data_IF_084839550187
#
_entry.id   IF_084839550187
#
_cell.length_a   1.000
_cell.length_b   1.000
_cell.length_c   1.000
_cell.angle_alpha   90.00
_cell.angle_beta   90.00
_cell.angle_gamma   90.00
#
_symmetry.space_group_name_H-M   'P 1'
#
loop_
_entity.id
_entity.type
_entity.pdbx_description
1 polymer ?
#
# COMPACT_ATOMS: atom_id res chain seq x y z
N UNK A 1 12.49 9.10 26.59
CA UNK A 1 12.43 9.21 24.81
C UNK A 1 12.16 9.78 24.75
N UNK A 2 13.54 10.47 23.73
CA UNK A 2 13.98 11.16 22.27
C UNK A 2 12.88 11.96 22.11
N UNK A 3 12.45 10.33 20.94
CA UNK A 3 11.13 10.20 20.24
C UNK A 3 10.23 8.61 20.47
N UNK A 4 8.66 9.88 21.59
CA UNK A 4 7.93 8.68 22.14
C UNK A 4 7.20 8.07 21.03
N UNK A 5 7.32 8.60 19.82
CA UNK A 5 6.28 7.84 18.50
C UNK A 5 6.84 6.05 18.18
N UNK A 6 8.32 6.57 18.39
CA UNK A 6 8.73 4.84 18.20
C UNK A 6 8.71 3.91 19.32
N UNK A 7 8.00 4.44 20.18
CA UNK A 7 7.33 3.53 21.56
C UNK A 7 6.17 2.14 20.28
N UNK A 8 5.64 2.89 19.79
CA UNK A 8 4.58 2.50 18.66
C UNK A 8 4.92 1.55 17.50
N UNK A 9 6.26 2.02 17.29
CA UNK A 9 6.39 1.36 15.77
C UNK A 9 7.41 0.81 16.01
N UNK A 10 7.10 -0.91 15.99
CA UNK A 10 8.05 -1.88 16.19
C UNK A 10 8.57 -2.56 14.41
N UNK A 11 8.89 -1.19 13.59
CA UNK A 11 9.59 -1.90 12.62
C UNK A 11 11.03 -2.32 12.73
N UNK A 12 11.45 -1.34 13.63
CA UNK A 12 12.63 -1.90 13.46
C UNK A 12 13.58 -2.00 14.85
N UNK A 13 14.01 -2.87 15.36
CA UNK A 13 14.60 -2.88 17.27
C UNK A 13 15.91 -2.25 16.53
N UNK A 14 16.64 -2.55 16.08
CA UNK A 14 17.93 -1.71 16.51
C UNK A 14 17.28 -0.06 16.76
N UNK A 15 16.43 0.51 15.89
CA UNK A 15 15.98 1.48 16.41
C UNK A 15 15.30 1.72 17.39
N UNK A 16 14.10 1.01 18.48
CA UNK A 16 13.94 1.05 19.32
C UNK A 16 14.99 1.12 20.69
N UNK A 17 15.69 0.27 20.52
CA UNK A 17 17.01 -0.10 21.47
C UNK A 17 18.00 1.31 21.53
N UNK A 18 18.24 2.06 20.15
CA UNK A 18 18.76 3.18 20.15
C UNK A 18 18.43 4.08 21.06
N UNK A 19 17.20 4.25 21.01
CA UNK A 19 16.26 5.25 21.52
C UNK A 19 15.61 5.07 22.99
N UNK A 20 15.52 3.83 22.72
CA UNK A 20 14.64 3.26 24.45
C UNK A 20 15.96 3.16 25.38
N UNK A 21 17.05 2.25 24.83
CA UNK A 21 17.77 1.70 25.55
C UNK A 21 17.73 -0.02 25.75
N UNK A 22 18.58 -1.12 25.83
CA UNK A 22 18.43 -2.71 25.70
C UNK A 22 17.13 -2.73 27.27
N UNK A 23 17.19 -2.10 28.15
CA UNK A 23 15.99 -2.68 29.14
C UNK A 23 14.79 -1.96 28.99
N UNK A 24 14.52 -1.11 28.64
CA UNK A 24 13.24 -0.61 28.69
C UNK A 24 12.66 -0.99 26.82
N UNK A 25 13.65 -1.15 26.33
CA UNK A 25 12.92 -1.66 25.31
C UNK A 25 12.09 -3.55 25.38
N UNK A 26 12.75 -3.91 26.24
CA UNK A 26 12.88 -5.29 26.80
C UNK A 26 11.59 -5.65 27.19
N UNK A 27 11.27 -4.62 28.15
CA UNK A 27 10.20 -4.73 28.94
C UNK A 27 8.81 -4.46 28.07
N UNK A 28 8.91 -3.35 26.98
CA UNK A 28 7.85 -2.70 26.08
C UNK A 28 7.49 -3.96 25.07
N UNK A 29 8.29 -4.79 24.86
CA UNK A 29 8.47 -5.65 23.73
C UNK A 29 7.32 -7.13 24.33
N UNK A 30 8.06 -7.30 25.75
CA UNK A 30 7.70 -8.56 26.72
C UNK A 30 6.16 -7.96 26.49
N UNK A 31 5.43 -6.78 26.76
CA UNK A 31 3.84 -6.37 27.53
C UNK A 31 3.52 -6.43 26.29
N UNK A 32 4.06 -6.27 24.83
CA UNK A 32 3.14 -6.32 23.86
C UNK A 32 2.65 -7.41 23.41
N UNK A 33 3.87 -8.55 23.66
CA UNK A 33 3.50 -10.21 23.03
C UNK A 33 2.47 -10.12 24.61
N UNK A 34 2.60 -10.27 25.52
CA UNK A 34 1.43 -10.83 26.24
C UNK A 34 0.45 -10.33 26.19
N UNK A 35 -0.22 -8.99 26.05
CA UNK A 35 -1.38 -8.70 25.28
C UNK A 35 -1.90 -9.12 24.06
N UNK A 36 -0.79 -9.92 23.06
CA UNK A 36 -0.82 -10.40 21.58
C UNK A 36 -1.46 -11.85 22.02
N UNK A 37 -1.17 -12.02 22.90
CA UNK A 37 -1.14 -13.60 23.53
C UNK A 37 -2.86 -13.87 24.50
N UNK A 38 -3.26 -12.82 24.91
CA UNK A 38 -4.19 -12.92 25.80
C UNK A 38 -5.57 -12.34 25.01
N UNK A 39 -5.25 -11.94 23.93
CA UNK A 39 -6.31 -11.68 22.76
C UNK A 39 -6.72 -12.68 21.96
N UNK A 40 -5.59 -13.13 21.45
CA UNK A 40 -5.81 -14.53 21.04
C UNK A 40 -5.82 -15.76 21.40
N UNK A 41 -5.89 -15.72 23.18
CA UNK A 41 -6.48 -17.06 23.50
C UNK A 41 -7.66 -16.86 23.91
N UNK A 42 -8.05 -15.84 24.32
CA UNK A 42 -9.56 -15.46 24.85
C UNK A 42 -10.58 -15.23 23.01
N UNK A 43 -10.20 -15.23 21.59
CA UNK A 43 -11.04 -15.45 20.63
C UNK A 43 -11.43 -16.72 20.49
N UNK A 44 -12.59 -16.76 19.86
CA UNK A 44 -13.27 -18.32 19.53
C UNK A 44 -14.23 -17.63 17.87
N UNK A 45 -14.84 -19.10 17.75
CA UNK A 45 -15.33 -19.22 16.76
C UNK A 45 -16.79 -18.27 16.38
N UNK A 46 -16.94 -17.36 16.93
CA UNK A 46 -18.54 -16.62 17.26
C UNK A 46 -18.09 -15.34 16.92
N UNK A 47 -16.61 -14.35 16.85
CA UNK A 47 -15.95 -13.53 16.77
C UNK A 47 -15.89 -13.78 15.67
N UNK A 48 -15.33 -14.54 14.54
CA UNK A 48 -15.36 -15.06 13.02
C UNK A 48 -16.21 -14.71 12.82
N UNK A 49 -17.82 -15.20 12.94
CA UNK A 49 -19.31 -15.29 12.88
C UNK A 49 -19.67 -13.92 12.28
N UNK A 50 -19.40 -13.09 13.70
CA UNK A 50 -19.38 -11.87 13.85
C UNK A 50 -19.04 -11.03 12.43
N UNK A 51 -17.78 -11.19 12.40
CA UNK A 51 -16.88 -10.17 11.42
C UNK A 51 -17.49 -11.05 9.99
N UNK A 52 -17.50 -11.95 9.62
CA UNK A 52 -18.04 -12.68 8.40
C UNK A 52 -19.53 -12.09 8.09
N UNK A 53 -20.65 -12.23 8.78
CA UNK A 53 -21.63 -11.31 8.70
C UNK A 53 -22.02 -10.07 8.82
N UNK A 54 -20.85 -9.29 9.05
CA UNK A 54 -20.46 -7.46 8.64
C UNK A 54 -20.33 -7.60 7.23
N UNK A 55 -18.79 -8.39 6.81
CA UNK A 55 -18.42 -8.35 5.68
C UNK A 55 -19.11 -9.00 4.52
N UNK A 56 -20.02 -9.61 4.76
CA UNK A 56 -20.69 -10.62 3.50
C UNK A 56 -22.10 -9.50 2.96
N UNK A 57 -22.27 -8.68 4.14
CA UNK A 57 -23.21 -7.66 3.49
C UNK A 57 -22.54 -6.17 2.73
N UNK A 58 -21.36 -6.36 2.42
CA UNK A 58 -20.15 -5.40 1.56
C UNK A 58 -20.00 -5.89 -0.12
N UNK A 59 -20.07 -7.16 0.32
CA UNK A 59 -19.61 -8.00 -1.34
C UNK A 59 -21.14 -7.47 -2.65
N UNK A 60 -20.00 -7.10 -3.38
CA UNK A 60 -20.14 -6.20 -4.60
C UNK A 60 -20.64 -7.05 -5.39
N UNK A 61 -22.04 -6.62 -6.59
CA UNK A 61 -21.86 -7.29 -7.84
C UNK A 61 -20.97 -6.56 -8.76
N UNK A 62 -20.18 -8.04 -9.29
CA UNK A 62 -19.26 -7.81 -10.25
C UNK A 62 -19.64 -6.60 -11.57
N UNK A 63 -18.79 -5.56 -12.12
CA UNK A 63 -19.10 -4.91 -13.42
C UNK A 63 -18.87 -6.10 -14.66
N UNK A 64 -20.42 -6.07 -15.15
CA UNK A 64 -19.77 -7.40 -16.40
C UNK A 64 -18.95 -6.89 -17.44
N UNK A 65 -18.80 -5.87 -17.55
CA UNK A 65 -17.92 -5.38 -18.64
C UNK A 65 -16.29 -5.87 -18.31
N UNK A 66 -15.80 -6.09 -17.00
CA UNK A 66 -14.79 -6.43 -16.37
C UNK A 66 -14.58 -7.63 -15.52
N UNK A 67 -15.47 -8.32 -14.74
CA UNK A 67 -15.68 -9.33 -14.65
C UNK A 67 -14.34 -10.44 -15.63
N UNK A 68 -13.63 -10.83 -15.08
CA UNK A 68 -12.82 -11.83 -15.73
C UNK A 68 -12.14 -11.75 -16.94
N UNK A 69 -12.26 -9.74 -17.20
CA UNK A 69 -11.61 -9.90 -18.46
C UNK A 69 -9.65 -9.96 -18.29
N UNK A 70 -9.09 -10.40 -17.20
CA UNK A 70 -7.88 -9.95 -16.90
C UNK A 70 -7.25 -11.61 -16.17
N UNK A 71 -8.70 -12.66 -16.69
CA UNK A 71 -8.73 -14.05 -16.32
C UNK A 71 -6.77 -14.43 -16.92
N UNK A 72 -6.22 -14.71 -15.78
CA UNK A 72 -4.75 -15.64 -16.04
C UNK A 72 -3.73 -14.96 -16.28
N UNK A 73 -4.11 -13.75 -16.75
CA UNK A 73 -3.27 -12.51 -16.88
C UNK A 73 -1.71 -12.38 -15.84
N UNK A 74 -0.39 -11.89 -16.24
CA UNK A 74 0.53 -11.63 -15.54
C UNK A 74 -0.54 -10.48 -14.82
N UNK A 75 0.47 -10.15 -13.43
CA UNK A 75 0.29 -8.90 -12.66
C UNK A 75 1.26 -8.69 -11.99
N UNK A 76 1.34 -7.29 -12.20
CA UNK A 76 2.62 -6.60 -12.12
C UNK A 76 2.49 -5.51 -10.93
N UNK A 77 2.19 -5.55 -10.09
CA UNK A 77 2.09 -4.36 -8.73
C UNK A 77 3.44 -3.76 -8.25
N UNK A 78 3.48 -2.23 -8.64
CA UNK A 78 4.47 -1.46 -8.00
C UNK A 78 4.00 -0.83 -7.36
N UNK A 79 4.59 -0.41 -5.78
CA UNK A 79 4.52 0.27 -4.96
C UNK A 79 5.69 1.52 -5.03
N UNK A 80 4.77 2.43 -5.25
CA UNK A 80 5.82 3.91 -5.07
C UNK A 80 6.25 4.56 -3.59
N UNK A 81 7.20 4.13 -3.24
CA UNK A 81 7.61 4.37 -1.75
C UNK A 81 7.48 5.97 -1.37
N UNK A 82 6.57 6.63 -0.36
CA UNK A 82 6.51 7.69 -0.08
C UNK A 82 5.65 9.04 -1.09
N UNK A 83 5.08 8.06 -2.84
CA UNK A 83 4.12 8.83 -3.41
C UNK A 83 3.35 10.01 -2.99
N UNK A 84 3.01 11.02 -3.48
CA UNK A 84 1.66 11.47 -3.34
C UNK A 84 1.41 12.33 -4.63
N UNK A 85 -0.06 12.13 -4.41
CA UNK A 85 -0.92 12.93 -5.91
C UNK A 85 -0.39 14.49 -5.99
N UNK A 86 -0.66 14.79 -4.94
CA UNK A 86 0.21 16.44 -5.55
C UNK A 86 1.54 17.15 -6.77
N UNK A 87 2.45 15.29 -6.67
CA UNK A 87 3.52 15.66 -7.13
C UNK A 87 3.13 15.53 -9.16
N UNK A 88 1.55 15.41 -9.22
CA UNK A 88 1.11 15.08 -10.61
C UNK A 88 0.57 16.10 -11.20
N UNK A 89 1.62 16.55 -12.53
CA UNK A 89 1.50 17.69 -12.85
C UNK A 89 2.20 18.87 -12.56
N UNK A 90 3.01 18.99 -11.45
CA UNK A 90 3.47 19.63 -10.00
C UNK A 90 4.68 20.23 -11.24
N UNK A 91 4.79 21.66 -11.82
CA UNK A 91 6.46 21.76 -11.58
C UNK A 91 7.20 22.47 -11.13
N UNK A 92 8.62 22.45 -10.81
CA UNK A 92 9.28 23.29 -10.01
C UNK A 92 10.43 23.88 -10.82
N UNK A 93 10.41 25.25 -10.63
CA UNK A 93 11.58 26.35 -11.40
C UNK A 93 11.28 25.69 -13.06
N UNK A 94 9.95 25.69 -13.67
CA UNK A 94 9.18 25.25 -14.82
C UNK A 94 9.92 23.78 -15.08
N UNK A 95 9.97 23.31 -14.42
CA UNK A 95 10.45 21.49 -14.83
C UNK A 95 9.58 20.56 -13.72
N UNK A 96 9.09 20.07 -15.22
CA UNK A 96 7.72 18.53 -14.31
C UNK A 96 8.24 17.90 -13.72
N UNK A 97 8.36 17.53 -12.30
CA UNK A 97 9.10 17.03 -11.39
C UNK A 97 8.37 15.17 -11.77
N UNK A 98 7.57 14.84 -12.16
CA UNK A 98 7.17 13.79 -12.55
C UNK A 98 6.57 13.55 -13.65
N UNK A 99 7.64 13.71 -15.26
CA UNK A 99 6.77 13.93 -16.62
C UNK A 99 6.48 12.99 -16.71
N UNK A 100 6.61 11.64 -16.58
CA UNK A 100 6.64 10.32 -16.95
C UNK A 100 5.42 9.79 -16.24
N UNK A 101 5.27 9.97 -15.14
CA UNK A 101 3.42 9.71 -14.31
C UNK A 101 2.32 10.78 -14.48
N UNK A 102 2.79 12.07 -14.91
CA UNK A 102 2.10 12.94 -15.41
C UNK A 102 1.21 12.60 -17.23
N UNK A 103 1.93 11.63 -17.65
CA UNK A 103 1.49 11.38 -18.83
C UNK A 103 0.72 9.81 -18.68
N UNK A 104 1.05 8.87 -17.42
CA UNK A 104 0.01 7.96 -17.13
C UNK A 104 -1.19 8.28 -16.69
N UNK A 105 -1.19 9.53 -16.14
CA UNK A 105 -1.72 10.37 -15.64
C UNK A 105 -3.74 11.24 -16.10
N UNK A 106 -2.75 11.33 -17.99
CA UNK A 106 -4.10 11.68 -18.41
C UNK A 106 -5.33 11.09 -18.87
N UNK A 107 -4.97 9.81 -18.58
CA UNK A 107 -6.72 8.90 -19.31
C UNK A 107 -6.31 8.60 -20.78
N UNK A 108 -5.30 9.02 -21.59
CA UNK A 108 -4.95 9.05 -23.25
C UNK A 108 -3.80 7.47 -23.18
N UNK A 109 -3.33 6.93 -22.30
CA UNK A 109 -2.67 6.10 -22.02
C UNK A 109 -3.33 4.73 -21.66
N UNK A 110 -2.44 3.60 -21.14
CA UNK A 110 -3.33 2.37 -20.83
C UNK A 110 -3.32 2.46 -19.89
N UNK A 111 -3.81 3.60 -19.05
CA UNK A 111 -3.89 3.32 -17.72
C UNK A 111 -4.58 4.12 -17.17
N UNK A 112 -6.00 3.35 -16.23
CA UNK A 112 -7.06 4.20 -15.77
C UNK A 112 -6.26 4.40 -14.50
N UNK A 113 -6.41 5.93 -14.55
CA UNK A 113 -6.09 6.49 -13.22
C UNK A 113 -7.03 6.97 -12.62
N UNK A 114 -7.21 6.44 -10.95
CA UNK A 114 -7.87 7.17 -10.02
C UNK A 114 -6.96 8.07 -8.93
N UNK A 115 -7.50 9.63 -9.13
CA UNK A 115 -6.80 10.49 -8.44
C UNK A 115 -7.16 10.82 -6.86
N UNK A 116 -8.54 9.89 -6.95
CA UNK A 116 -8.80 9.76 -5.84
C UNK A 116 -9.09 9.06 -4.44
N UNK A 117 -7.52 7.80 -4.75
CA UNK A 117 -7.30 7.04 -4.26
C UNK A 117 -6.03 7.03 -2.80
N UNK A 118 -6.87 6.85 -1.82
CA UNK A 118 -6.25 7.34 -0.59
C UNK A 118 -5.60 6.08 0.19
N UNK A 119 -4.26 6.07 1.17
CA UNK A 119 -3.97 5.14 2.23
C UNK A 119 -4.52 5.24 3.16
N UNK A 120 -4.76 3.96 3.88
CA UNK A 120 -5.31 3.46 5.16
C UNK A 120 -3.95 3.26 6.09
N UNK A 121 -2.87 3.62 6.43
CA UNK A 121 -1.33 3.22 6.49
C UNK A 121 -1.83 3.72 8.09
N UNK A 122 -1.35 3.32 9.25
CA UNK A 122 -0.69 3.93 10.63
C UNK A 122 0.84 4.16 10.49
N UNK A 123 0.98 3.29 11.80
CA UNK A 123 2.37 3.05 12.19
C UNK A 123 3.39 2.57 11.63
N UNK A 124 2.50 1.06 10.95
CA UNK A 124 3.32 0.47 10.13
C UNK A 124 4.02 1.00 8.81
N UNK A 125 3.45 1.92 8.64
CA UNK A 125 3.81 2.61 6.59
C UNK A 125 3.66 1.85 5.57
N UNK A 126 4.88 1.66 5.36
CA UNK A 126 5.32 1.03 4.21
C UNK A 126 4.67 -0.92 4.20
N UNK A 127 4.95 -1.19 5.20
CA UNK A 127 4.56 -2.96 5.62
C UNK A 127 2.46 -2.76 6.01
N UNK A 128 2.13 -1.50 6.28
CA UNK A 128 0.92 -1.62 6.73
C UNK A 128 -0.20 -1.23 4.95
N UNK A 129 0.68 -0.36 4.57
CA UNK A 129 0.59 -0.62 2.75
C UNK A 129 0.45 -1.69 2.15
N UNK A 130 1.18 -2.47 2.38
CA UNK A 130 1.74 -4.12 1.85
C UNK A 130 0.36 -5.32 2.06
N UNK A 131 0.34 -4.95 3.47
CA UNK A 131 -0.54 -5.56 4.17
C UNK A 131 -2.04 -5.14 3.64
N UNK A 132 -2.34 -4.21 3.47
CA UNK A 132 -3.91 -3.66 3.28
C UNK A 132 -4.03 -4.02 1.67
N UNK A 133 -2.72 -3.98 1.23
CA UNK A 133 -3.16 -4.08 -0.72
C UNK A 133 -3.36 -5.85 -0.87
N UNK A 134 -2.60 -6.71 -0.04
CA UNK A 134 -3.22 -8.36 -0.02
C UNK A 134 -4.07 -9.01 0.68
N UNK A 135 -4.69 -8.44 2.00
CA UNK A 135 -5.49 -8.90 2.53
C UNK A 135 -6.87 -8.33 2.54
N UNK A 136 -6.77 -6.66 2.14
CA UNK A 136 -8.26 -5.86 2.50
C UNK A 136 -8.27 -5.82 3.72
N UNK A 137 -7.41 -5.58 4.65
CA UNK A 137 -7.98 -5.21 5.99
C UNK A 137 -7.15 -4.32 6.25
N UNK A 138 -7.16 -3.67 7.61
CA UNK A 138 -6.33 -2.13 8.26
C UNK A 138 -5.53 -2.87 9.01
N UNK A 139 -4.03 -1.90 8.69
CA UNK A 139 -2.66 -2.38 9.86
C UNK A 139 -3.48 -1.93 10.99
N UNK A 140 -2.86 -2.31 12.47
CA UNK A 140 -3.10 -2.45 13.76
C UNK A 140 -3.10 -0.68 14.50
N UNK A 141 -3.96 -0.31 15.26
CA UNK A 141 -3.89 0.93 15.82
C UNK A 141 -2.72 1.36 16.12
N UNK A 142 -1.58 0.57 16.85
CA UNK A 142 -0.29 0.92 17.02
C UNK A 142 0.63 -0.47 16.78
N UNK A 143 2.06 0.37 16.54
CA UNK A 143 2.48 -0.74 15.71
C UNK A 143 2.11 -1.41 14.03
N UNK A 144 2.95 -2.27 14.46
CA UNK A 144 3.00 -2.70 13.01
C UNK A 144 2.25 -4.10 12.85
N UNK A 145 1.55 -4.72 11.84
CA UNK A 145 0.66 -6.22 11.92
C UNK A 145 2.04 -7.08 10.93
N UNK A 146 2.77 -6.77 10.48
CA UNK A 146 3.58 -7.49 10.00
C UNK A 146 4.92 -8.07 11.45
N UNK A 147 5.41 -6.85 12.35
CA UNK A 147 5.99 -7.46 13.33
C UNK A 147 5.05 -8.27 14.17
N UNK A 148 4.04 -7.26 14.29
CA UNK A 148 3.08 -8.04 15.76
C UNK A 148 2.19 -9.46 15.92
N UNK A 149 1.83 -9.12 14.14
CA UNK A 149 1.25 -10.45 13.54
C UNK A 149 1.91 -11.44 12.87
N UNK A 150 2.97 -11.44 12.78
CA UNK A 150 3.79 -11.96 11.46
C UNK A 150 3.61 -13.70 11.42
N UNK A 151 3.07 -14.11 13.08
CA UNK A 151 2.55 -15.45 12.61
C UNK A 151 0.74 -16.45 12.96
N UNK A 152 0.07 -15.12 12.31
CA UNK A 152 -1.27 -15.39 12.76
C UNK A 152 -1.53 -16.49 11.15
N UNK A 153 -2.95 -16.75 11.06
CA UNK A 153 -3.35 -17.24 9.86
C UNK A 153 -4.14 -16.15 9.14
N UNK A 154 -3.76 -16.28 7.61
CA UNK A 154 -4.20 -15.51 6.87
C UNK A 154 -4.62 -16.12 5.30
N UNK A 155 -5.86 -15.09 4.99
CA UNK A 155 -6.12 -15.60 3.60
C UNK A 155 -6.06 -14.62 2.38
N UNK A 156 -4.51 -14.36 2.47
CA UNK A 156 -4.25 -13.73 1.31
C UNK A 156 -4.16 -13.47 -0.06
N UNK A 157 -3.91 -12.82 -0.76
CA UNK A 157 -4.59 -12.72 -2.42
C UNK A 157 -3.36 -13.39 -2.81
N UNK A 158 -2.22 -13.53 -2.71
CA UNK A 158 -0.80 -14.25 -3.80
C UNK A 158 -1.57 -16.01 -3.32
N UNK A 159 -1.87 -16.26 -2.29
CA UNK A 159 -2.50 -18.13 -2.31
C UNK A 159 -3.66 -18.12 -2.69
N UNK A 160 -4.72 -17.10 -2.56
CA UNK A 160 -5.97 -17.00 -3.17
C UNK A 160 -5.64 -17.19 -4.70
N UNK A 161 -5.01 -16.77 -5.61
CA UNK A 161 -4.32 -16.82 -7.21
C UNK A 161 -3.64 -17.74 -7.05
N UNK A 162 -3.08 -18.43 -6.39
CA UNK A 162 -2.31 -19.78 -6.91
C UNK A 162 -3.37 -20.64 -6.47
N UNK A 163 -4.61 -20.78 -5.72
CA UNK A 163 -5.43 -21.84 -5.48
C UNK A 163 -6.15 -22.46 -6.73
N UNK A 164 -6.92 -20.64 -6.92
CA UNK A 164 -7.87 -20.63 -7.92
C UNK A 164 -7.25 -20.07 -9.35
N UNK A 165 -6.16 -20.07 -9.66
CA UNK A 165 -5.62 -19.65 -10.93
C UNK A 165 -4.59 -20.11 -11.25
N UNK A 166 -3.54 -20.92 -10.52
CA UNK A 166 -2.42 -21.56 -10.43
C UNK A 166 -1.04 -20.72 -10.57
N UNK A 167 -1.44 -19.31 -10.09
CA UNK A 167 -0.53 -18.05 -9.94
C UNK A 167 0.99 -18.90 -9.28
N UNK A 168 1.84 -18.20 -10.06
CA UNK A 168 3.56 -17.96 -8.91
C UNK A 168 2.95 -16.68 -8.14
N UNK A 169 3.65 -16.68 -6.85
CA UNK A 169 4.24 -15.01 -6.36
C UNK A 169 5.24 -15.04 -6.05
N UNK A 170 5.98 -13.72 -6.18
CA UNK A 170 6.89 -12.83 -6.03
C UNK A 170 6.86 -11.35 -5.22
N UNK A 171 7.76 -11.44 -4.48
CA UNK A 171 8.18 -9.72 -4.02
C UNK A 171 9.51 -9.52 -4.64
N UNK A 172 9.62 -8.38 -4.77
CA UNK A 172 10.74 -8.08 -5.45
C UNK A 172 11.15 -6.45 -4.29
N UNK A 173 12.42 -6.22 -4.29
CA UNK A 173 12.73 -5.35 -2.77
C UNK A 173 14.57 -5.35 -2.68
N UNK A 174 14.64 -4.30 -2.61
CA UNK A 174 16.01 -3.60 -2.69
C UNK A 174 16.75 -3.47 -1.39
N UNK A 175 16.20 -4.53 0.20
CA UNK A 175 16.32 -4.22 1.27
C UNK A 175 16.32 -5.82 1.52
N UNK A 176 17.09 -6.41 3.09
CA UNK A 176 17.28 -7.44 3.55
C UNK A 176 15.67 -7.89 3.63
N UNK A 177 15.51 -9.30 3.83
CA UNK A 177 14.38 -10.17 3.85
C UNK A 177 13.67 -9.61 5.40
N UNK A 178 14.37 -9.43 6.08
CA UNK A 178 14.00 -9.12 8.09
C UNK A 178 13.69 -8.30 8.35
N UNK A 179 13.70 -7.31 7.19
CA UNK A 179 13.28 -5.81 7.48
C UNK A 179 11.78 -6.19 7.42
N UNK A 180 11.31 -5.36 8.48
CA UNK A 180 9.49 -5.27 8.76
C UNK A 180 9.35 -7.29 8.82
N UNK A 181 10.01 -7.50 9.27
CA UNK A 181 9.42 -8.88 9.54
C UNK A 181 8.81 -10.04 8.39
N UNK A 182 9.21 -9.36 7.05
CA UNK A 182 8.85 -9.73 5.36
C UNK A 182 8.96 -11.22 5.40
N UNK A 183 9.94 -11.83 6.07
CA UNK A 183 10.49 -13.38 6.03
C UNK A 183 9.62 -14.05 6.21
N UNK A 184 9.15 -13.50 7.27
CA UNK A 184 8.41 -14.41 8.25
C UNK A 184 6.60 -14.63 7.85
N UNK A 185 6.23 -13.43 8.08
CA UNK A 185 5.12 -13.00 7.56
C UNK A 185 4.66 -13.22 6.18
N UNK A 186 5.45 -13.20 5.31
CA UNK A 186 5.06 -13.78 3.82
C UNK A 186 5.05 -15.34 3.71
N UNK A 187 5.41 -16.20 4.59
CA UNK A 187 5.45 -17.78 4.98
C UNK A 187 3.79 -17.79 5.12
N UNK A 188 3.11 -17.07 5.82
CA UNK A 188 1.98 -16.99 6.03
C UNK A 188 0.86 -16.30 4.57
N UNK A 189 1.46 -15.60 4.11
CA UNK A 189 0.66 -15.02 3.33
C UNK A 189 0.61 -16.38 1.67
N UNK A 190 1.85 -16.95 1.75
CA UNK A 190 1.90 -18.13 0.72
C UNK A 190 2.30 -16.97 -0.45
N UNK A 191 3.31 -16.57 -0.64
CA UNK A 191 4.49 -15.97 -1.33
C UNK A 191 5.25 -17.00 -1.90
N UNK A 192 5.56 -17.55 -2.98
CA UNK A 192 5.98 -18.47 -3.25
C UNK A 192 7.78 -18.22 -3.47
N UNK A 193 8.42 -16.65 -3.92
CA UNK A 193 9.46 -16.42 -3.53
C UNK A 193 9.90 -14.53 -3.59
N UNK A 194 11.40 -14.66 -2.49
CA UNK A 194 11.37 -13.49 -1.42
C UNK A 194 12.59 -12.78 -3.00
N UNK A 195 12.89 -12.35 -3.84
CA UNK A 195 13.93 -11.92 -4.23
C UNK A 195 14.21 -10.25 -3.21
N UNK A 196 15.13 -10.50 -2.36
CA UNK A 196 15.67 -9.74 -1.39
C UNK A 196 16.65 -8.68 -2.54
N UNK A 197 17.29 -8.31 -1.04
CA UNK A 197 18.59 -7.64 -1.43
C UNK A 197 19.83 -8.48 -2.02
N UNK A 198 20.02 -9.56 -1.66
CA UNK A 198 20.61 -11.03 -2.06
C UNK A 198 20.91 -11.16 -3.27
N UNK A 199 19.40 -10.57 -3.45
CA UNK A 199 19.06 -11.01 -5.65
C UNK A 199 19.90 -9.83 -6.32
N UNK A 200 20.35 -8.51 -5.63
CA UNK A 200 20.79 -7.45 -6.54
C UNK A 200 22.51 -7.51 -6.48
N UNK A 201 23.09 -6.55 -7.26
CA UNK A 201 24.21 -6.02 -6.44
C UNK A 201 23.91 -4.56 -5.61
N UNK A 202 24.14 -5.12 -4.61
CA UNK A 202 24.76 -4.17 -3.00
C UNK A 202 25.62 -3.10 -3.27
N UNK A 203 26.62 -2.94 -4.19
CA UNK A 203 27.86 -2.32 -4.26
C UNK A 203 27.38 -0.84 -4.02
N UNK A 204 28.20 -0.16 -3.48
CA UNK A 204 27.89 1.22 -2.67
C UNK A 204 27.63 2.29 -3.95
N UNK A 205 27.87 2.18 -5.56
CA UNK A 205 27.42 3.00 -6.12
C UNK A 205 25.96 3.31 -6.44
N UNK A 206 25.49 1.99 -6.20
CA UNK A 206 23.91 1.83 -6.00
C UNK A 206 22.85 1.63 -4.78
N UNK A 207 23.61 2.22 -3.95
CA UNK A 207 23.28 2.69 -2.62
C UNK A 207 22.80 3.78 -2.62
N UNK A 208 21.38 4.49 -1.84
CA UNK A 208 21.53 5.32 -1.62
C UNK A 208 20.37 4.91 -0.29
N UNK A 209 20.61 5.95 1.25
CA UNK A 209 19.69 5.98 1.88
C UNK A 209 19.49 4.44 2.75
N UNK A 210 18.59 4.11 2.50
CA UNK A 210 18.27 2.92 3.05
C UNK A 210 18.47 1.44 2.72
N UNK A 211 18.99 1.43 1.26
CA UNK A 211 19.11 0.27 0.31
C UNK A 211 19.42 0.89 -1.20
N UNK A 212 18.73 -0.45 -1.72
CA UNK A 212 19.04 -0.18 -3.48
C UNK A 212 18.31 0.99 -4.34
N UNK A 213 19.39 1.77 -4.98
CA UNK A 213 18.22 3.23 -5.87
C UNK A 213 17.74 2.03 -6.58
N UNK A 214 16.26 3.01 -7.05
CA UNK A 214 15.72 2.41 -7.94
C UNK A 214 15.56 2.12 -9.58
N UNK A 215 16.69 2.99 -9.71
CA UNK A 215 16.97 2.48 -11.22
C UNK A 215 17.67 0.80 -11.58
N UNK A 216 18.73 0.53 -10.40
CA UNK A 216 19.45 -0.30 -10.64
C UNK A 216 18.31 -1.81 -9.89
N UNK A 217 18.06 -1.46 -9.43
CA UNK A 217 16.44 -2.05 -9.26
C UNK A 217 15.48 -2.85 -10.05
N UNK A 218 14.68 -1.82 -10.28
CA UNK A 218 14.23 -1.79 -12.04
C UNK A 218 14.73 -2.71 -12.69
N UNK A 219 15.59 -2.31 -12.86
CA UNK A 219 16.99 -2.85 -13.95
C UNK A 219 16.75 -4.34 -14.27
N UNK A 220 17.16 -4.95 -12.83
CA UNK A 220 17.18 -6.43 -12.72
C UNK A 220 15.73 -7.10 -12.89
N UNK A 221 15.09 -6.12 -11.86
CA UNK A 221 14.18 -6.54 -11.67
C UNK A 221 12.98 -7.48 -12.77
N UNK A 222 13.79 -6.50 -14.19
CA UNK A 222 12.88 -6.72 -15.37
C UNK A 222 13.53 -8.07 -15.78
N UNK A 223 14.83 -7.93 -15.45
CA UNK A 223 15.31 -9.81 -15.90
C UNK A 223 14.71 -10.62 -15.24
N UNK A 224 14.41 -10.44 -13.65
CA UNK A 224 13.75 -12.02 -12.93
C UNK A 224 12.08 -11.99 -13.39
N UNK A 225 11.48 -10.79 -13.92
CA UNK A 225 10.13 -11.15 -14.49
C UNK A 225 9.84 -11.73 -15.39
N UNK A 226 10.99 -11.38 -16.27
CA UNK A 226 11.07 -11.82 -17.33
C UNK A 226 11.06 -13.62 -18.00
N UNK A 227 11.36 -13.89 -17.14
CA UNK A 227 12.23 -15.51 -16.77
C UNK A 227 10.82 -16.49 -15.18
N UNK A 228 9.87 -15.60 -15.08
CA UNK A 228 8.88 -16.11 -14.48
C UNK A 228 8.02 -17.02 -14.98
N UNK A 229 7.45 -18.15 -14.17
CA UNK A 229 6.67 -18.91 -14.83
C UNK A 229 5.08 -18.43 -14.67
N UNK A 230 4.53 -17.92 -16.52
CA UNK A 230 3.29 -17.43 -16.39
C UNK A 230 1.90 -18.60 -15.32
N UNK A 231 1.03 -18.41 -15.52
CA UNK A 231 0.81 -16.59 -14.65
C UNK A 231 1.62 -16.51 -13.44
N UNK A 232 2.27 -15.49 -13.20
CA UNK A 232 2.92 -14.68 -12.09
C UNK A 232 2.09 -13.77 -11.78
N UNK A 233 2.14 -13.40 -10.33
CA UNK A 233 1.83 -11.89 -9.00
C UNK A 233 3.26 -11.77 -8.62
N UNK A 234 3.70 -10.75 -9.30
CA UNK A 234 4.90 -10.10 -8.78
C UNK A 234 4.45 -8.82 -8.16
N UNK A 235 4.95 -8.57 -6.36
CA UNK A 235 5.19 -7.23 -6.62
C UNK A 235 6.42 -6.40 -6.21
N UNK A 236 6.77 -5.29 -6.36
CA UNK A 236 7.24 -4.82 -6.46
C UNK A 236 7.95 -3.11 -5.62
N UNK A 237 8.44 -3.11 -4.53
CA UNK A 237 9.05 -2.18 -4.05
C UNK A 237 9.72 -1.45 -3.93
N UNK A 238 9.68 -0.08 -3.97
CA UNK A 238 10.65 0.96 -4.39
C UNK A 238 11.68 1.23 -3.15
N UNK A 239 12.80 2.21 -3.44
CA UNK A 239 13.08 2.81 -1.94
C UNK A 239 14.24 3.96 -1.82
N UNK A 240 14.43 4.84 -2.94
CA UNK A 240 15.13 6.23 -3.32
C UNK A 240 13.95 7.12 -2.47
N UNK A 241 12.94 7.02 -3.24
CA UNK A 241 11.90 8.21 -2.40
C UNK A 241 11.54 8.06 -1.11
N UNK A 242 12.78 7.64 -0.47
CA UNK A 242 12.23 7.80 1.06
C UNK A 242 12.43 8.21 2.60
N UNK A 243 12.17 8.93 3.54
CA UNK A 243 12.50 9.75 4.17
C UNK A 243 14.02 9.60 4.58
N UNK A 244 14.99 10.42 4.93
CA UNK A 244 14.78 12.01 4.53
C UNK A 244 14.91 12.39 3.66
N UNK A 245 14.53 12.02 2.64
CA UNK A 245 15.01 12.20 0.80
C UNK A 245 16.16 12.74 0.34
N UNK A 246 17.10 11.58 0.72
CA UNK A 246 18.64 12.12 0.10
C UNK A 246 19.15 11.68 -1.07
N UNK A 247 19.68 12.48 -1.93
CA UNK A 247 19.86 11.76 -3.51
C UNK A 247 21.35 12.41 -3.73
N UNK A 248 22.46 11.94 -4.53
CA UNK A 248 23.84 11.94 -4.42
C UNK A 248 23.24 12.21 -5.76
N UNK A 249 24.42 13.78 -5.64
CA UNK A 249 24.14 14.93 -6.73
C UNK A 249 24.23 14.39 -8.12
N UNK A 250 24.88 13.08 -8.31
CA UNK A 250 25.17 12.61 -9.74
C UNK A 250 23.73 12.19 -9.96
N UNK A 251 22.80 11.36 -9.09
CA UNK A 251 21.56 10.90 -9.46
C UNK A 251 20.28 11.95 -9.35
N UNK A 252 20.74 13.22 -9.30
CA UNK A 252 19.58 14.44 -9.40
C UNK A 252 19.83 14.91 -11.02
N UNK A 253 18.58 15.44 -11.71
CA UNK A 253 18.31 16.03 -12.63
C UNK A 253 17.04 17.02 -12.79
N UNK A 254 17.12 17.53 -11.65
CA UNK A 254 15.88 18.04 -11.53
C UNK A 254 16.52 19.14 -10.08
N UNK A 255 16.12 21.07 -10.72
CA UNK A 255 16.64 21.61 -9.41
C UNK A 255 15.91 21.24 -8.12
N UNK A 256 16.48 21.88 -7.09
CA UNK A 256 15.42 21.35 -5.65
C UNK A 256 14.91 23.02 -5.57
N UNK A 257 13.88 22.99 -5.37
CA UNK A 257 12.59 23.92 -4.84
C UNK A 257 13.83 25.12 -3.44
N UNK A 258 13.51 26.01 -3.26
CA UNK A 258 13.95 26.83 -2.38
C UNK A 258 12.90 27.39 -0.94
N UNK A 259 12.56 26.40 -0.81
CA UNK A 259 11.32 26.13 0.62
C UNK A 259 12.13 26.37 2.00
N UNK A 260 13.23 26.33 1.87
CA UNK A 260 14.32 26.42 3.27
C UNK A 260 14.33 24.98 4.07
N UNK A 261 13.04 23.52 3.47
CA UNK A 261 13.46 22.66 4.52
C UNK A 261 13.71 21.57 3.16
N UNK A 262 15.22 21.13 3.84
CA UNK A 262 16.23 20.17 3.18
C UNK A 262 14.94 18.64 2.60
N UNK A 263 13.84 18.32 3.70
CA UNK A 263 13.59 17.33 3.74
C UNK A 263 12.19 17.37 2.59
N UNK A 264 11.91 18.79 2.13
CA UNK A 264 10.66 18.97 1.31
C UNK A 264 11.74 18.98 0.12
N UNK A 265 12.53 20.04 -0.34
CA UNK A 265 13.40 20.18 -1.48
C UNK A 265 13.63 18.77 -1.45
N UNK A 266 14.60 18.03 -0.88
CA UNK A 266 15.14 16.79 -1.71
C UNK A 266 14.08 15.53 -1.83
N UNK A 267 12.85 16.00 -1.20
CA UNK A 267 11.68 15.14 -1.66
C UNK A 267 11.35 15.71 -3.37
N UNK A 268 11.58 16.07 -4.04
CA UNK A 268 11.26 16.90 -5.01
C UNK A 268 12.10 16.11 -6.18
N UNK A 269 13.51 16.20 -5.76
CA UNK A 269 14.78 15.21 -6.38
C UNK A 269 14.56 13.77 -6.48
N UNK A 270 14.33 13.42 -5.56
CA UNK A 270 13.47 11.53 -5.03
C UNK A 270 12.51 11.47 -6.03
N UNK A 271 11.52 12.28 -5.63
CA UNK A 271 10.46 11.88 -6.78
C UNK A 271 10.37 11.99 -8.26
N UNK A 272 11.21 13.12 -8.80
CA UNK A 272 11.77 12.61 -10.27
C UNK A 272 12.52 11.70 -10.58
N UNK A 273 13.63 11.51 -9.58
CA UNK A 273 14.29 9.73 -9.89
C UNK A 273 13.13 8.71 -10.01
N UNK A 274 12.45 8.80 -8.90
CA UNK A 274 11.15 7.59 -8.77
C UNK A 274 10.69 7.65 -10.30
N UNK A 275 10.52 8.75 -10.99
CA UNK A 275 9.62 9.25 -12.43
C UNK A 275 10.21 8.39 -13.42
N UNK A 276 11.81 8.86 -13.40
CA UNK A 276 12.58 8.02 -14.35
C UNK A 276 12.69 6.73 -14.06
N UNK A 277 13.23 6.34 -12.63
CA UNK A 277 13.24 4.95 -12.54
C UNK A 277 11.88 3.79 -13.13
N UNK A 278 10.60 4.25 -12.68
CA UNK A 278 9.87 4.04 -13.72
C UNK A 278 9.52 3.75 -15.12
N UNK A 279 9.91 4.83 -15.75
CA UNK A 279 9.74 4.61 -17.09
C UNK A 279 10.70 3.52 -17.60
N UNK A 280 12.06 4.20 -17.49
CA UNK A 280 13.14 3.04 -17.60
C UNK A 280 12.35 1.36 -17.33
N UNK A 281 11.33 1.10 -16.16
CA UNK A 281 10.88 -0.25 -16.06
C UNK A 281 10.39 -0.80 -17.15
N UNK A 282 9.13 0.67 -17.19
CA UNK A 282 7.83 0.06 -18.54
C UNK A 282 8.41 -0.02 -19.72
N UNK A 283 9.53 0.78 -20.00
CA UNK A 283 10.01 0.56 -21.34
C UNK A 283 10.80 -0.78 -20.89
N UNK A 284 11.57 -1.16 -20.24
CA UNK A 284 11.94 -2.64 -20.00
C UNK A 284 11.25 -4.04 -20.40
N UNK A 285 10.05 -3.48 -19.50
CA UNK A 285 8.52 -4.84 -19.98
C UNK A 285 8.29 -4.42 -21.44
N UNK A 286 7.95 -3.78 -21.54
CA UNK A 286 7.84 -3.65 -23.29
C UNK A 286 8.53 -4.04 -23.71
N UNK A 287 9.85 -4.07 -24.07
CA UNK A 287 11.47 -4.64 -25.13
C UNK A 287 11.26 -6.49 -24.32
N UNK A 288 11.43 -6.32 -23.38
CA UNK A 288 10.57 -8.16 -22.79
C UNK A 288 9.64 -8.63 -23.50
N UNK A 289 8.48 -8.07 -23.71
CA UNK A 289 6.89 -8.72 -24.47
C UNK A 289 6.34 -9.09 -22.90
N UNK A 290 6.88 -8.51 -22.23
CA UNK A 290 6.24 -8.53 -20.61
C UNK A 290 4.79 -7.73 -20.73
N UNK A 291 5.02 -6.45 -20.67
CA UNK A 291 3.80 -5.28 -20.99
C UNK A 291 2.95 -5.60 -21.55
N UNK A 292 2.53 -6.47 -22.63
CA UNK A 292 1.10 -6.51 -23.74
C UNK A 292 -0.28 -7.39 -22.59
N UNK A 293 0.45 -8.06 -21.90
CA UNK A 293 0.05 -9.58 -21.20
C UNK A 293 -0.04 -9.34 -19.98
N UNK A 294 -0.35 -8.14 -19.37
CA UNK A 294 0.09 -8.25 -17.82
C UNK A 294 -0.88 -6.89 -17.37
N UNK A 295 -1.25 -7.27 -16.29
CA UNK A 295 -2.26 -6.05 -15.45
C UNK A 295 -1.30 -5.43 -14.62
N UNK A 296 -1.25 -4.21 -14.76
CA UNK A 296 0.00 -3.32 -14.53
C UNK A 296 -0.92 -2.35 -12.95
N UNK A 297 -0.36 -2.60 -11.90
CA UNK A 297 -1.13 -1.99 -10.66
C UNK A 297 0.33 -0.68 -10.36
N UNK A 298 0.36 0.41 -10.48
CA UNK A 298 1.01 1.28 -9.41
C UNK A 298 0.35 2.30 -8.60
N UNK A 299 0.88 2.49 -7.58
CA UNK A 299 0.51 2.75 -6.53
C UNK A 299 1.47 3.68 -5.29
N UNK A 300 0.64 4.70 -4.61
CA UNK A 300 1.63 5.54 -3.53
C UNK A 300 1.62 4.45 -2.27
N UNK A 301 2.14 4.56 -1.58
CA UNK A 301 1.72 3.50 -0.51
C UNK A 301 1.26 4.84 1.12
N UNK A 302 2.29 5.76 0.87
CA UNK A 302 1.82 6.86 2.39
C UNK A 302 1.91 8.08 2.24
N UNK A 303 1.82 9.01 2.67
CA UNK A 303 2.56 10.05 2.17
C UNK A 303 3.93 10.29 2.55
N UNK A 304 4.96 11.03 1.94
CA UNK A 304 6.24 11.21 2.26
C UNK A 304 6.50 12.47 2.88
N UNK A 305 5.55 13.49 2.97
CA UNK A 305 5.70 14.75 3.96
C UNK A 305 4.62 14.84 4.66
N UNK A 306 5.24 14.64 6.36
CA UNK A 306 4.45 15.07 7.34
C UNK A 306 3.59 16.78 7.49
N UNK A 307 2.75 16.64 8.65
CA UNK A 307 2.34 17.54 8.85
C UNK A 307 3.18 18.57 9.63
N UNK A 308 4.19 18.20 10.33
CA UNK A 308 5.67 19.01 10.39
C UNK A 308 6.74 19.94 9.61
N UNK A 309 6.24 19.53 8.12
CA UNK A 309 6.55 20.61 7.52
C UNK A 309 5.56 21.30 6.24
N UNK A 310 3.94 21.65 7.51
CA UNK A 310 3.96 21.99 6.65
C UNK A 310 3.93 23.36 5.92
N UNK A 311 4.88 24.80 6.71
CA UNK A 311 5.40 25.54 6.45
C UNK A 311 5.95 25.62 4.95
N UNK A 312 6.87 24.72 4.63
CA UNK A 312 7.74 24.80 3.42
C UNK A 312 6.36 24.26 2.95
N UNK A 313 5.64 22.88 2.96
CA UNK A 313 5.04 22.38 1.93
C UNK A 313 3.82 23.57 1.78
N UNK A 314 3.43 24.80 2.02
CA UNK A 314 2.38 25.99 2.15
C UNK A 314 3.43 26.61 0.39
N UNK A 315 4.48 26.97 1.23
CA UNK A 315 5.73 27.64 -0.18
C UNK A 315 5.97 26.95 -1.37
N UNK A 316 5.92 25.33 -1.20
CA UNK A 316 5.59 24.80 -2.49
C UNK A 316 4.39 24.79 -3.51
N UNK A 317 3.24 24.41 -2.43
CA UNK A 317 1.88 24.26 -2.83
C UNK A 317 1.43 25.59 -3.64
N UNK A 318 1.73 26.99 -3.03
CA UNK A 318 1.40 28.61 -3.00
C UNK A 318 -0.06 28.40 -2.12
N UNK A 319 -0.12 27.92 -1.20
CA UNK A 319 -1.86 27.57 -0.71
C UNK A 319 -1.49 27.15 1.16
N UNK A 320 -2.70 27.67 1.57
CA UNK A 320 -2.39 27.18 2.85
C UNK A 320 -2.75 25.73 3.34
N UNK A 321 -1.97 24.98 4.45
CA UNK A 321 -1.94 23.73 4.59
C UNK A 321 -3.14 23.70 5.80
N UNK A 322 -4.33 23.55 6.05
CA UNK A 322 -5.53 23.07 6.49
C UNK A 322 -5.67 21.67 7.22
N UNK A 323 -6.17 21.31 8.31
CA UNK A 323 -6.57 19.87 8.54
C UNK A 323 -6.88 19.17 7.51
N UNK A 324 -8.31 19.76 6.81
CA UNK A 324 -8.83 19.54 5.74
C UNK A 324 -7.91 19.63 4.42
N UNK A 325 -6.84 20.46 4.22
CA UNK A 325 -6.13 20.28 2.94
C UNK A 325 -4.95 19.23 3.45
N UNK A 326 -4.59 19.01 3.92
CA UNK A 326 -3.83 17.82 4.76
C UNK A 326 -4.29 16.41 4.34
N UNK A 327 -5.22 16.11 4.69
CA UNK A 327 -5.88 14.81 4.30
C UNK A 327 -6.28 14.97 2.62
N UNK A 328 -6.32 15.85 2.55
CA UNK A 328 -6.43 15.83 0.51
C UNK A 328 -5.00 15.82 0.25
N UNK A 329 -3.56 15.90 0.64
CA UNK A 329 -2.30 15.54 0.62
C UNK A 329 -2.55 14.30 0.87
N UNK A 330 -3.18 13.57 1.55
CA UNK A 330 -3.08 11.99 1.83
C UNK A 330 -3.96 10.89 0.40
N UNK A 331 -3.95 11.65 -0.40
CA UNK A 331 -4.08 10.91 -2.14
C UNK A 331 -2.76 10.35 -2.58
N UNK A 332 -2.94 9.21 -2.66
CA UNK A 332 -1.58 8.40 -3.35
C UNK A 332 -1.62 8.25 -4.61
N UNK A 333 -2.49 7.88 -4.97
CA UNK A 333 -3.15 7.45 -6.64
C UNK A 333 -2.75 6.16 -7.19
N UNK A 334 -3.89 5.61 -7.56
CA UNK A 334 -3.80 4.33 -8.33
C UNK A 334 -3.73 4.43 -9.78
N UNK A 335 -2.93 3.35 -10.51
CA UNK A 335 -3.03 3.69 -12.04
C UNK A 335 -3.05 2.30 -12.41
N UNK A 336 -4.02 2.12 -12.92
CA UNK A 336 -4.24 0.75 -13.27
C UNK A 336 -4.58 0.18 -14.73
N UNK A 337 -3.78 -0.93 -15.23
CA UNK A 337 -3.78 -0.94 -16.65
C UNK A 337 -4.41 -2.66 -16.83
N UNK A 338 -5.46 -2.77 -17.76
CA UNK A 338 -5.81 -3.57 -17.73
C UNK A 338 -5.81 -4.54 -19.47
N UNK A 339 -5.26 -5.57 -20.44
CA UNK A 339 -5.07 -5.45 -20.84
C UNK A 339 -5.97 -5.61 -21.57
N UNK A 340 -6.56 -4.86 -23.59
CA UNK A 340 -7.38 -5.15 -24.02
C UNK A 340 -8.37 -4.10 -24.25
N UNK A 341 -8.01 -2.88 -22.72
CA UNK A 341 -8.94 -2.11 -22.52
C UNK A 341 -7.98 -0.37 -22.56
N UNK A 342 -8.84 0.56 -22.89
CA UNK A 342 -7.87 1.96 -22.98
C UNK A 342 -8.48 1.95 -21.21
N UNK A 343 -7.31 3.69 -21.68
CA UNK A 343 -6.88 4.07 -20.24
C UNK A 343 -8.27 5.18 -20.26
N UNK A 344 -8.40 5.87 -18.44
CA UNK A 344 -9.28 6.95 -18.62
C UNK A 344 -8.80 7.78 -16.96
N UNK A 345 -9.97 8.82 -16.67
CA UNK A 345 -9.57 8.98 -15.76
C UNK A 345 -10.72 8.41 -14.95
N UNK A 346 -10.89 7.96 -13.82
CA UNK A 346 -11.75 7.52 -12.47
C UNK A 346 -11.63 8.34 -11.70
N UNK A 347 -12.66 9.22 -11.60
CA UNK A 347 -12.88 10.00 -10.33
C UNK A 347 -13.56 9.18 -8.93
N UNK A 348 -13.52 8.57 -9.10
CA UNK A 348 -14.26 7.37 -7.90
C UNK A 348 -13.50 7.86 -6.68
N UNK A 349 -14.14 7.61 -5.51
CA UNK A 349 -13.37 7.87 -4.27
C UNK A 349 -13.41 5.73 -3.89
N UNK A 350 -11.46 5.74 -3.56
CA UNK A 350 -11.56 4.73 -3.28
C UNK A 350 -9.81 4.46 -2.32
N UNK A 351 -9.77 3.58 -1.58
CA UNK A 351 -8.21 3.36 -1.29
C UNK A 351 -7.61 1.90 -1.60
N UNK A 352 -7.17 1.45 -0.25
CA UNK A 352 -6.04 0.31 -1.01
C UNK A 352 -6.76 -0.84 -0.23
N UNK A 353 -7.85 -0.61 0.17
CA UNK A 353 -8.58 -1.94 0.82
C UNK A 353 -9.33 -2.77 -0.11
N UNK A 354 -9.40 -1.42 -1.57
CA UNK A 354 -10.48 -1.84 -2.47
C UNK A 354 -9.55 -2.42 -3.38
N UNK A 355 -8.86 -2.92 -3.62
CA UNK A 355 -7.82 -3.22 -4.54
C UNK A 355 -7.86 -4.69 -4.81
N UNK A 356 -7.76 -5.39 -3.52
CA UNK A 356 -7.78 -6.83 -3.91
C UNK A 356 -9.38 -7.34 -4.19
N UNK A 357 -10.27 -7.07 -3.51
CA UNK A 357 -11.55 -7.64 -4.19
C UNK A 357 -11.86 -7.05 -6.13
N UNK A 358 -11.25 -5.55 -6.01
CA UNK A 358 -10.99 -5.04 -7.24
C UNK A 358 -10.25 -6.40 -8.70
N UNK A 359 -9.45 -7.23 -7.97
CA UNK A 359 -8.39 -7.64 -8.71
C UNK A 359 -9.32 -8.71 -8.86
N UNK A 360 -9.79 -9.12 -7.39
CA UNK A 360 -10.34 -10.82 -8.02
C UNK A 360 -11.33 -10.67 -8.68
N UNK A 361 -12.56 -10.34 -8.69
CA UNK A 361 -12.87 -9.81 -10.26
C UNK A 361 -12.86 -9.56 -11.47
N UNK A 362 -11.45 -8.49 -11.71
CA UNK A 362 -10.76 -8.86 -13.01
C UNK A 362 -10.78 -10.27 -13.22
N UNK A 363 -9.94 -11.07 -12.32
CA UNK A 363 -9.71 -12.30 -13.04
C UNK A 363 -11.14 -13.55 -13.04
N UNK A 364 -12.07 -12.60 -12.70
CA UNK A 364 -13.27 -13.40 -12.30
C UNK A 364 -13.29 -14.46 -11.40
N UNK A 365 -12.58 -14.27 -10.66
CA UNK A 365 -13.19 -14.77 -9.10
C UNK A 365 -14.05 -14.58 -8.11
N UNK A 366 -15.22 -15.65 -7.89
CA UNK A 366 -15.98 -14.85 -7.09
C UNK A 366 -15.48 -14.46 -5.70
N UNK A 367 -16.02 -13.71 -4.56
CA UNK A 367 -15.88 -13.09 -3.55
C UNK A 367 -16.71 -13.49 -2.49
N UNK A 368 -17.38 -14.13 -3.22
CA UNK A 368 -18.62 -14.36 -1.76
C UNK A 368 -18.07 -14.58 -0.17
N UNK A 369 -16.82 -15.56 -0.05
CA UNK A 369 -16.69 -16.51 0.70
C UNK A 369 -15.49 -15.92 1.32
N UNK A 370 -15.03 -14.81 0.93
CA UNK A 370 -13.36 -14.53 1.11
C UNK A 370 -14.11 -12.89 2.24
N UNK A 371 -12.82 -12.47 3.09
CA UNK A 371 -13.10 -11.89 4.14
C UNK A 371 -12.23 -10.52 3.69
N UNK A 372 -13.21 -9.43 3.23
CA UNK A 372 -12.81 -8.25 2.82
C UNK A 372 -13.21 -6.69 3.13
N UNK A 373 -12.84 -6.01 3.82
CA UNK A 373 -13.00 -4.60 3.73
C UNK A 373 -13.20 -3.65 2.95
N UNK A 374 -12.46 -4.29 1.95
CA UNK A 374 -13.11 -3.49 0.48
C UNK A 374 -13.99 -3.99 -0.09
N UNK A 375 -14.57 -2.76 -1.22
CA UNK A 375 -15.17 -2.91 -2.49
C UNK A 375 -14.46 -2.91 -3.70
N UNK A 376 -15.22 -3.74 -4.52
CA UNK A 376 -14.31 -3.53 -6.01
C UNK A 376 -14.88 -2.01 -6.73
N UNK A 377 -13.70 -1.46 -7.00
CA UNK A 377 -13.67 -0.16 -7.52
C UNK A 377 -14.38 -0.10 -8.49
N UNK A 378 -14.14 -1.20 -9.82
CA UNK A 378 -15.28 -0.91 -10.98
C UNK A 378 -16.72 -1.37 -10.69
N UNK A 379 -17.02 -1.94 -9.73
CA UNK A 379 -18.74 -1.70 -9.46
C UNK A 379 -19.00 -1.00 -9.46
N UNK A 380 -20.63 -0.91 -10.11
CA UNK A 380 -21.62 -0.21 -9.77
C UNK A 380 -22.31 0.65 -7.95
N UNK A 381 -21.58 -0.93 -7.20
CA UNK A 381 -22.04 -1.19 -5.75
C UNK A 381 -20.62 -0.58 -5.09
N UNK A 382 -20.18 0.07 -5.65
CA UNK A 382 -18.83 0.36 -5.01
C UNK A 382 -18.88 1.21 -3.65
N UNK A 383 -18.50 0.92 -3.12
CA UNK A 383 -18.39 1.92 -1.67
C UNK A 383 -17.46 2.88 -1.39
N UNK A 384 -17.56 4.28 -1.76
CA UNK A 384 -16.99 5.15 -1.22
C UNK A 384 -16.77 5.91 -0.45
N UNK A 385 -17.00 5.52 0.48
CA UNK A 385 -16.11 5.78 1.91
C UNK A 385 -15.03 4.90 2.18
N UNK A 386 -14.28 6.16 2.35
CA UNK A 386 -12.56 6.06 2.56
C UNK A 386 -11.99 6.04 4.21
N UNK A 387 -11.86 5.25 4.68
CA UNK A 387 -11.67 5.16 5.96
C UNK A 387 -9.86 5.55 5.91
N UNK A 388 -9.64 6.44 7.39
CA UNK A 388 -8.43 6.49 7.48
C UNK A 388 -7.77 5.59 8.84
N UNK A 389 -6.68 4.89 9.22
CA UNK A 389 -6.96 4.71 10.53
C UNK A 389 -7.26 5.09 12.17
N UNK A 390 -7.18 6.78 11.98
CA UNK A 390 -7.51 6.85 12.75
C UNK A 390 -9.09 7.28 12.90
N UNK A 391 -9.90 6.87 12.35
CA UNK A 391 -11.46 7.12 12.25
C UNK A 391 -12.04 8.08 11.51
N UNK A 392 -10.82 8.76 10.98
CA UNK A 392 -11.15 9.79 10.10
C UNK A 392 -11.87 9.25 8.73
N UNK A 393 -12.39 9.76 8.18
CA UNK A 393 -12.85 9.42 6.57
C UNK A 393 -13.30 10.32 5.41
N UNK A 394 -13.07 9.72 4.18
CA UNK A 394 -13.27 10.76 2.99
C UNK A 394 -14.61 10.03 2.38
N UNK A 395 -15.24 10.88 1.43
CA UNK A 395 -16.32 10.31 0.55
C UNK A 395 -16.13 11.28 -0.36
N UNK A 396 -17.13 10.87 -1.68
CA UNK A 396 -17.06 12.27 -2.72
C UNK A 396 -17.38 13.17 -2.37
N UNK A 397 -18.38 13.98 -1.44
CA UNK A 397 -18.47 15.06 -1.26
C UNK A 397 -18.48 15.99 0.08
N UNK A 398 -17.85 15.17 0.80
CA UNK A 398 -17.02 15.58 2.02
C UNK A 398 -16.37 14.86 2.83
N UNK A 399 -15.36 15.47 3.95
CA UNK A 399 -14.55 14.68 4.27
C UNK A 399 -14.71 14.95 6.20
N UNK A 400 -14.26 14.23 6.93
CA UNK A 400 -14.71 13.73 8.15
C UNK A 400 -13.14 14.64 8.93
N UNK A 401 -12.56 15.21 9.05
CA UNK A 401 -11.49 15.32 9.91
C UNK A 401 -11.76 15.37 11.05
N UNK A 402 -10.83 15.33 12.20
CA UNK A 402 -10.84 15.66 13.80
C UNK A 402 -11.80 16.26 14.33
N UNK A 403 -13.35 15.39 14.29
CA UNK A 403 -14.47 16.13 14.60
C UNK A 403 -15.35 16.38 13.83
N UNK A 404 -14.75 17.48 12.98
CA UNK A 404 -15.54 18.47 11.65
C UNK A 404 -15.36 17.60 10.39
N UNK A 405 -16.92 18.57 9.95
CA UNK A 405 -16.90 18.06 8.52
C UNK A 405 -16.71 18.77 7.76
N UNK A 406 -16.16 19.05 6.67
CA UNK A 406 -15.58 19.64 5.71
C UNK A 406 -16.04 19.69 4.27
N UNK A 407 -16.24 20.34 3.13
CA UNK A 407 -17.08 20.62 1.69
C UNK A 407 -15.45 20.01 0.99
N UNK A 408 -15.76 18.74 0.44
CA UNK A 408 -14.42 18.77 -0.69
C UNK A 408 -14.29 19.74 -1.82
N UNK A 409 -15.60 20.30 -2.16
CA UNK A 409 -15.28 21.50 -2.95
C UNK A 409 -14.39 22.87 -2.49
N UNK A 410 -14.34 23.12 -1.29
CA UNK A 410 -13.44 24.49 -1.10
C UNK A 410 -12.82 24.48 0.14
N UNK A 411 -13.03 22.88 0.79
CA UNK A 411 -12.27 22.65 2.51
C UNK A 411 -13.14 23.13 3.64
N UNK A 412 -13.92 23.88 3.34
CA UNK A 412 -14.61 24.94 4.01
C UNK A 412 -15.55 23.77 5.19
N UNK A 413 -15.89 24.16 6.18
CA UNK A 413 -16.63 23.25 7.60
C UNK A 413 -18.03 23.38 6.75
N UNK A 414 -18.57 22.85 7.28
CA UNK A 414 -20.22 22.26 6.73
C UNK A 414 -20.92 23.04 8.12
N UNK A 415 -21.63 23.71 7.56
CA UNK A 415 -22.58 24.31 8.95
C UNK A 415 -24.01 22.70 9.08
N UNK A 416 -24.05 22.36 8.35
CA UNK A 416 -25.08 21.08 8.57
C UNK A 416 -24.47 19.53 8.18
N UNK A 417 -24.87 18.45 8.73
CA UNK A 417 -24.39 17.45 8.76
C UNK A 417 -25.30 16.95 7.62
N UNK A 418 -24.12 16.12 6.60
CA UNK A 418 -24.70 15.40 5.77
C UNK A 418 -25.56 14.12 6.01
N UNK A 419 -26.80 14.09 5.35
CA UNK A 419 -27.99 12.54 6.00
C UNK A 419 -27.23 11.54 5.98
N UNK A 420 -26.34 11.33 5.21
CA UNK A 420 -25.70 9.98 5.13
C UNK A 420 -24.16 9.89 6.13
N UNK A 421 -24.01 11.17 6.85
CA UNK A 421 -22.69 11.01 7.58
C UNK A 421 -23.06 10.26 9.17
N UNK A 422 -23.57 10.02 9.87
CA UNK A 422 -24.02 9.25 10.33
C UNK A 422 -23.81 7.41 10.25
N UNK A 423 -24.04 7.29 9.14
CA UNK A 423 -24.15 5.56 8.71
C UNK A 423 -22.39 5.62 7.90
N UNK A 424 -21.80 6.51 7.59
CA UNK A 424 -20.44 6.30 6.83
C UNK A 424 -19.89 6.62 8.05
N UNK A 425 -19.91 7.34 9.34
CA UNK A 425 -19.37 6.92 10.37
C UNK A 425 -19.02 6.04 11.24
N UNK A 426 -20.38 5.47 11.43
CA UNK A 426 -20.47 4.33 11.93
C UNK A 426 -19.88 3.09 11.30
N UNK A 427 -19.89 3.09 10.22
CA UNK A 427 -19.25 2.11 8.98
C UNK A 427 -17.96 1.95 8.98
N UNK A 428 -17.19 3.71 9.42
CA UNK A 428 -15.51 3.52 9.27
C UNK A 428 -15.00 2.70 10.97
N UNK A 429 -16.15 3.18 11.54
CA UNK A 429 -15.30 2.86 13.23
C UNK A 429 -15.29 1.35 12.90
N UNK A 430 -16.64 0.58 12.54
CA UNK A 430 -17.07 -0.64 12.54
C UNK A 430 -15.94 -1.62 11.45
N UNK A 431 -15.47 -0.64 10.42
CA UNK A 431 -14.37 -1.25 9.74
C UNK A 431 -13.40 -1.36 10.65
N UNK A 432 -12.77 -0.97 10.75
CA UNK A 432 -11.67 -0.70 11.44
C UNK A 432 -11.74 -1.90 12.81
N UNK A 433 -12.93 -1.44 13.35
CA UNK A 433 -12.82 -2.50 14.82
C UNK A 433 -12.91 -4.16 14.15
N UNK A 434 -13.84 -4.59 13.10
CA UNK A 434 -13.53 -5.72 12.64
C UNK A 434 -12.46 -6.00 12.10
N UNK A 435 -11.52 -5.28 11.43
CA UNK A 435 -10.24 -5.67 11.00
C UNK A 435 -9.15 -5.91 12.21
N UNK A 436 -9.03 -5.17 13.26
CA UNK A 436 -8.45 -5.43 14.65
C UNK A 436 -8.91 -6.48 15.24
N UNK A 437 -10.31 -6.86 15.55
CA UNK A 437 -10.90 -8.15 15.73
C UNK A 437 -10.18 -9.42 15.24
N UNK A 438 -9.93 -9.19 13.84
CA UNK A 438 -9.51 -10.50 13.01
C UNK A 438 -8.17 -10.71 13.02
N UNK A 439 -7.59 -9.33 13.12
CA UNK A 439 -5.90 -9.38 13.83
C UNK A 439 -5.07 -10.51 15.13
N UNK A 440 -6.54 -9.33 15.95
CA UNK A 440 -5.96 -9.82 17.38
C UNK A 440 -6.54 -11.14 17.74
N UNK A 441 -7.83 -11.59 17.47
CA UNK A 441 -7.96 -12.51 17.46
C UNK A 441 -7.47 -13.95 16.90
N UNK A 442 -6.45 -13.63 15.92
CA UNK A 442 -6.39 -14.50 14.75
C UNK A 442 -7.50 -15.17 14.23
N UNK A 443 -8.46 -14.56 13.70
CA UNK A 443 -9.99 -15.42 13.52
C UNK A 443 -9.39 -16.03 12.18
N UNK A 444 -8.78 -15.89 11.23
CA UNK A 444 -8.91 -17.05 10.18
C UNK A 444 -8.23 -18.58 10.83
N UNK A 445 -8.04 -18.58 11.61
CA UNK A 445 -7.33 -19.86 12.14
C UNK A 445 -9.40 -20.82 12.83
N UNK A 446 -10.18 -19.97 12.57
CA UNK A 446 -11.33 -20.69 12.55
C UNK A 446 -12.14 -21.03 11.58
N UNK A 447 -11.60 -20.15 10.33
CA UNK A 447 -12.63 -20.51 8.91
C UNK A 447 -11.95 -21.79 8.43
N UNK A 448 -13.10 -22.31 8.63
CA UNK A 448 -13.41 -23.29 7.56
C UNK A 448 -14.08 -22.43 5.98
N UNK A 449 -13.13 -21.98 5.14
CA UNK A 449 -13.91 -21.54 4.16
C UNK A 449 -13.79 -22.60 2.55
N UNK A 450 -15.05 -22.95 2.21
CA UNK A 450 -15.06 -23.82 1.36
C UNK A 450 -14.26 -22.95 -0.22
N UNK A 451 -13.69 -22.00 -0.36
CA UNK A 451 -13.16 -21.28 -1.25
C UNK A 451 -11.58 -21.11 -1.27
N UNK A 452 -10.98 -21.22 -0.04
CA UNK A 452 -9.62 -21.31 0.53
C UNK A 452 -9.19 -22.72 1.30
N UNK A 453 -7.87 -23.12 1.17
CA UNK A 453 -7.52 -23.86 1.91
C UNK A 453 -6.15 -22.96 2.83
N UNK A 454 -6.30 -23.63 3.93
CA UNK A 454 -5.43 -22.76 4.98
C UNK A 454 -3.82 -22.84 4.46
N UNK A 455 -3.09 -22.18 4.23
CA UNK A 455 -1.55 -21.75 4.02
C UNK A 455 -0.78 -22.48 5.24
N UNK A 456 0.31 -23.33 4.82
CA UNK A 456 1.39 -24.54 6.04
C UNK A 456 2.46 -23.34 5.52
N UNK A 457 2.95 -22.34 6.52
CA UNK A 457 4.01 -21.68 6.34
C UNK A 457 5.76 -22.33 6.24
N UNK A 458 5.20 -23.93 7.00
CA UNK A 458 6.26 -24.42 6.36
C UNK A 458 6.48 -25.11 5.57
N UNK A 459 5.88 -24.53 4.35
CA UNK A 459 5.88 -25.00 2.57
C UNK A 459 6.37 -24.06 2.35
N UNK A 460 7.16 -23.11 2.71
CA UNK A 460 7.65 -21.88 2.24
C UNK A 460 8.95 -21.27 2.68
N UNK A 461 10.21 -21.08 2.14
CA UNK A 461 11.53 -20.69 2.24
C UNK A 461 12.22 -19.74 1.73
N UNK A 462 12.59 -18.78 1.61
CA UNK A 462 12.97 -18.05 1.23
C UNK A 462 14.76 -17.89 1.29
N UNK A 463 15.41 -18.29 0.29
CA UNK A 463 16.55 -18.50 0.10
C UNK A 463 17.18 -17.53 -0.48
N UNK A 464 18.63 -16.86 -0.37
CA UNK A 464 19.37 -16.14 -0.80
C UNK A 464 19.48 -15.97 -1.89
N UNK A 465 19.64 -14.92 -2.44
CA UNK A 465 20.31 -15.25 -4.39
C UNK A 465 21.35 -15.99 -4.55
N UNK A 466 21.59 -15.49 -5.43
CA UNK A 466 22.13 -16.73 -6.34
C UNK A 466 24.06 -16.56 -5.99
N UNK A 467 24.66 -17.16 -5.79
CA UNK A 467 26.14 -17.36 -5.23
C UNK A 467 26.71 -17.15 -6.55
#
# INVERSE_FOLDING_TARGET
SNRPELLTRTFDHKYLVKYLGPYNFTVYDGVKTIQNNQQKALANEDDLTKVLNYTKQKNTKPNPEYYGAAKKKNIIKIHLESFQTFLVNKKVNGQEVTPFINKLSTGNEDFRYYPNFFHQTGQGKTSDSEFTMDNSLYGLPQGSAYSLKGDNTYQSLPAILHQKQGYTSSVMHGDYKTFWNRDQIYKHFGIDKFYDATYYDMSEDNLENLGLKDKPFFKKSADYISKENEPFYTHLITLTNHYPFTLKEEDASIDKPNTGDSTVDGYIQTAHYLDQSLEQFINDLKKKGVYKDSVIMIYGDHYGISENHNNAMEKLLGEKITPAKFTDLNRTGFWLKIPGKEGTVDHTYAGQQDVMPTLLHLLGIKTDNYLMMGTDMLSKDHNDTVPFRNGDFVTKDYKYVNGRIYSNKDNKPLTKKPKDFDKRKNQTVKDLEMSDNVLNGDLFRFYDNPDFDKIKPSDYNYKSGPE
#
